data_IF_848931233028
#
_entry.id   IF_848931233028
#
_cell.length_a   1.000
_cell.length_b   1.000
_cell.length_c   1.000
_cell.angle_alpha   90.00
_cell.angle_beta   90.00
_cell.angle_gamma   90.00
#
_symmetry.space_group_name_H-M   'P 1'
#
loop_
_entity.id
_entity.type
_entity.pdbx_description
1 polymer ?
#
# COMPACT_ATOMS: atom_id res chain seq x y z
N UNK A 1 -16.41 62.14 29.51
CA UNK A 1 -15.15 60.93 29.16
C UNK A 1 -16.53 59.50 29.42
N UNK A 2 -17.32 59.38 29.50
CA UNK A 2 -18.68 58.43 29.11
C UNK A 2 -19.31 57.68 27.52
N UNK A 3 -18.84 58.97 26.77
CA UNK A 3 -19.11 58.61 25.31
C UNK A 3 -18.78 57.57 24.40
N UNK A 4 -17.09 57.43 24.73
CA UNK A 4 -15.73 56.53 24.35
C UNK A 4 -15.96 55.20 24.34
N UNK A 5 -16.93 54.92 25.64
CA UNK A 5 -16.70 53.60 26.09
C UNK A 5 -18.32 53.16 26.03
N UNK A 6 -19.65 53.38 25.28
CA UNK A 6 -20.56 53.22 24.97
C UNK A 6 -20.65 52.28 23.36
N UNK A 7 -19.32 52.51 22.60
CA UNK A 7 -18.99 52.27 20.89
C UNK A 7 -18.13 50.94 21.30
N UNK A 8 -17.56 50.63 22.21
CA UNK A 8 -16.55 49.15 22.34
C UNK A 8 -17.72 48.25 22.62
N UNK A 9 -18.57 48.03 22.84
CA UNK A 9 -19.67 46.50 23.28
C UNK A 9 -20.74 46.55 21.56
N UNK A 10 -21.00 46.61 20.94
CA UNK A 10 -21.22 46.40 19.69
C UNK A 10 -20.79 45.81 18.91
N UNK A 11 -21.31 44.33 18.88
CA UNK A 11 -21.30 42.88 18.26
C UNK A 11 -21.58 43.22 16.62
N UNK A 12 -20.34 43.06 15.73
CA UNK A 12 -20.51 43.03 14.50
C UNK A 12 -21.84 42.18 13.98
N UNK A 13 -22.51 42.48 13.42
CA UNK A 13 -23.79 41.90 13.14
C UNK A 13 -23.21 41.60 11.23
N UNK A 14 -22.12 41.80 11.20
CA UNK A 14 -21.48 41.41 9.67
C UNK A 14 -20.74 40.32 9.59
N UNK A 15 -20.49 39.45 10.43
CA UNK A 15 -19.17 38.11 10.41
C UNK A 15 -19.66 36.85 9.46
N UNK A 16 -21.12 37.34 9.41
CA UNK A 16 -21.95 35.73 8.30
C UNK A 16 -21.66 36.38 6.92
N UNK A 17 -21.77 37.69 6.92
CA UNK A 17 -22.10 37.46 5.49
C UNK A 17 -20.21 37.64 4.60
N UNK A 18 -19.30 38.23 5.14
CA UNK A 18 -18.10 37.58 4.58
C UNK A 18 -17.45 36.41 4.60
N UNK A 19 -17.99 35.55 5.93
CA UNK A 19 -17.45 34.22 5.81
C UNK A 19 -18.32 33.30 4.29
N UNK A 20 -19.56 34.05 4.56
CA UNK A 20 -20.21 33.23 3.33
C UNK A 20 -19.83 33.56 1.74
N UNK A 21 -19.46 35.12 1.51
CA UNK A 21 -18.70 35.45 0.61
C UNK A 21 -17.29 34.40 0.37
N UNK A 22 -16.55 34.34 1.42
CA UNK A 22 -15.20 33.73 1.31
C UNK A 22 -15.40 32.05 1.14
N UNK A 23 -16.60 31.54 1.53
CA UNK A 23 -17.17 30.05 0.90
C UNK A 23 -17.43 29.74 -0.36
N UNK A 24 -18.37 30.80 -0.98
CA UNK A 24 -18.74 31.12 -2.24
C UNK A 24 -17.10 31.10 -3.21
N UNK A 25 -16.21 32.24 -2.47
CA UNK A 25 -15.30 32.46 -3.44
C UNK A 25 -14.47 31.41 -3.61
N UNK A 26 -14.54 30.42 -2.09
CA UNK A 26 -13.62 29.20 -2.18
C UNK A 26 -14.22 27.99 -3.30
N UNK A 27 -15.46 28.21 -3.46
CA UNK A 27 -16.54 26.90 -4.17
C UNK A 27 -16.25 27.74 -6.27
N UNK A 28 -15.89 29.18 -5.95
CA UNK A 28 -15.98 29.50 -7.78
C UNK A 28 -14.05 29.27 -8.07
N UNK A 29 -13.55 29.10 -7.42
CA UNK A 29 -12.25 28.56 -7.85
C UNK A 29 -12.07 26.69 -8.30
N UNK A 30 -13.42 26.25 -8.38
CA UNK A 30 -13.48 24.88 -9.21
C UNK A 30 -14.40 25.27 -10.58
N UNK A 31 -12.99 25.85 -11.72
CA UNK A 31 -13.04 25.41 -12.84
C UNK A 31 -12.91 24.23 -13.25
N UNK A 32 -13.96 23.69 -14.03
CA UNK A 32 -14.29 21.55 -14.05
C UNK A 32 -12.82 21.17 -15.26
N UNK A 33 -11.90 21.95 -16.12
CA UNK A 33 -10.48 22.28 -16.24
C UNK A 33 -9.57 22.66 -15.83
N UNK A 34 -9.27 23.08 -14.29
CA UNK A 34 -8.25 23.64 -13.59
C UNK A 34 -7.47 22.92 -13.88
N UNK A 35 -6.17 22.55 -13.98
CA UNK A 35 -4.95 21.61 -13.70
C UNK A 35 -4.56 21.25 -12.54
N UNK A 36 -5.21 19.83 -12.42
CA UNK A 36 -4.90 18.73 -11.31
C UNK A 36 -3.42 19.19 -10.36
N UNK A 37 -2.32 19.55 -11.08
CA UNK A 37 -1.02 20.19 -10.21
C UNK A 37 -1.16 20.92 -9.63
N UNK A 38 -2.10 21.43 -9.15
CA UNK A 38 -2.02 22.92 -8.31
C UNK A 38 -2.24 22.12 -6.72
N UNK A 39 -2.19 21.10 -6.64
CA UNK A 39 -1.58 20.57 -5.32
C UNK A 39 -0.71 21.12 -4.34
N UNK A 40 -0.26 22.72 -4.19
CA UNK A 40 0.21 23.53 -3.94
C UNK A 40 0.23 23.61 -2.89
N UNK A 41 0.84 22.52 -1.82
CA UNK A 41 1.53 23.24 -0.21
C UNK A 41 2.50 24.20 -0.52
N UNK A 42 1.82 25.53 0.00
CA UNK A 42 2.02 26.94 -0.18
C UNK A 42 3.21 27.19 0.63
N UNK A 43 4.14 26.54 0.63
CA UNK A 43 5.99 26.68 1.44
C UNK A 43 6.20 25.39 1.04
N UNK A 44 7.28 25.45 0.29
CA UNK A 44 8.24 24.48 -0.27
C UNK A 44 9.55 25.33 -1.02
N UNK A 45 10.98 24.78 -0.35
CA UNK A 45 11.81 24.81 -0.64
C UNK A 45 12.25 24.83 -2.56
N UNK A 46 13.59 25.31 -2.40
CA UNK A 46 13.44 25.66 -4.19
C UNK A 46 13.66 24.12 -4.93
N UNK A 47 14.17 23.27 -3.88
CA UNK A 47 14.04 21.69 -4.72
C UNK A 47 13.31 20.92 -5.06
N UNK A 48 12.12 21.02 -4.52
CA UNK A 48 10.96 20.88 -4.24
C UNK A 48 9.94 21.17 -5.72
N UNK A 49 10.50 22.46 -5.88
CA UNK A 49 10.13 23.26 -7.08
C UNK A 49 10.46 22.65 -8.48
N UNK A 50 11.84 21.71 -8.42
CA UNK A 50 12.12 21.31 -9.62
C UNK A 50 11.43 19.48 -10.14
N UNK A 51 11.53 19.01 -8.77
CA UNK A 51 10.83 17.86 -8.62
C UNK A 51 9.35 17.62 -9.30
N UNK A 52 8.75 18.55 -8.95
CA UNK A 52 7.53 18.71 -9.46
C UNK A 52 6.98 19.48 -10.59
N UNK A 53 7.69 19.94 -11.29
CA UNK A 53 8.31 20.14 -12.57
C UNK A 53 8.45 19.46 -13.68
N UNK A 54 9.49 18.94 -12.88
CA UNK A 54 9.71 17.44 -13.52
C UNK A 54 8.52 15.92 -13.75
N UNK A 55 7.95 15.90 -12.51
CA UNK A 55 6.81 15.55 -12.80
C UNK A 55 5.83 15.76 -13.56
N UNK A 56 5.27 17.35 -13.95
CA UNK A 56 4.48 17.81 -14.42
C UNK A 56 4.47 17.30 -15.71
N UNK A 57 6.05 17.63 -16.38
CA UNK A 57 5.90 17.35 -17.70
C UNK A 57 6.19 15.34 -17.81
N UNK A 58 6.70 14.82 -17.14
CA UNK A 58 7.31 13.42 -17.47
C UNK A 58 6.32 12.29 -16.94
N UNK A 59 5.14 12.79 -16.43
CA UNK A 59 4.12 12.21 -15.31
C UNK A 59 3.69 10.75 -16.06
N UNK A 60 3.29 11.04 -17.38
CA UNK A 60 3.01 10.31 -18.73
C UNK A 60 3.72 8.94 -19.29
N UNK A 61 5.48 9.54 -18.87
CA UNK A 61 6.22 8.70 -19.52
C UNK A 61 6.79 7.60 -18.08
N UNK A 62 6.71 8.34 -16.84
CA UNK A 62 6.97 7.79 -15.46
C UNK A 62 5.78 6.70 -15.38
N UNK A 63 4.57 7.22 -15.45
CA UNK A 63 3.39 5.99 -15.69
C UNK A 63 3.66 5.22 -16.37
N UNK A 64 4.20 5.03 -17.73
CA UNK A 64 4.07 4.19 -18.59
C UNK A 64 5.23 3.31 -18.27
N UNK A 65 6.52 3.57 -17.95
CA UNK A 65 7.67 3.08 -16.91
C UNK A 65 7.46 2.21 -15.80
N UNK A 66 6.34 2.92 -15.24
CA UNK A 66 5.64 1.91 -14.15
C UNK A 66 4.81 0.96 -14.18
N UNK A 67 4.57 0.59 -15.42
CA UNK A 67 3.45 -0.54 -16.08
C UNK A 67 4.38 -1.24 -16.77
N UNK A 68 4.90 -0.85 -17.78
CA UNK A 68 5.41 -1.53 -18.75
C UNK A 68 7.79 -1.66 -18.75
N UNK A 69 8.37 -1.01 -17.75
CA UNK A 69 9.27 -0.93 -17.69
C UNK A 69 10.35 -2.29 -17.32
N UNK A 70 9.45 -3.23 -16.65
CA UNK A 70 10.30 -4.14 -15.95
C UNK A 70 9.60 -5.06 -17.26
N UNK A 71 8.86 -5.24 -18.12
CA UNK A 71 7.92 -6.37 -18.97
C UNK A 71 9.32 -5.87 -20.23
N UNK A 72 9.52 -4.32 -20.19
CA UNK A 72 10.47 -3.85 -21.68
C UNK A 72 12.08 -4.38 -21.37
N UNK A 73 12.26 -3.96 -20.27
CA UNK A 73 14.00 -4.29 -19.58
C UNK A 73 14.59 -5.71 -19.66
N UNK A 74 13.24 -5.98 -18.58
CA UNK A 74 13.63 -7.75 -18.08
C UNK A 74 12.36 -8.52 -18.78
N UNK A 75 11.97 -8.76 -19.88
CA UNK A 75 10.92 -9.84 -20.10
C UNK A 75 11.02 -10.84 -19.24
N UNK A 76 12.09 -11.48 -18.77
CA UNK A 76 11.97 -12.68 -18.35
C UNK A 76 11.79 -12.96 -17.02
N UNK A 77 11.89 -11.73 -16.18
CA UNK A 77 11.17 -11.34 -14.91
C UNK A 77 9.60 -10.76 -14.94
N UNK A 78 9.15 -10.47 -15.89
CA UNK A 78 7.78 -10.15 -16.31
C UNK A 78 6.97 -11.44 -16.00
N UNK A 79 6.11 -11.08 -15.19
CA UNK A 79 4.46 -11.99 -15.05
C UNK A 79 3.80 -11.70 -16.72
N UNK A 80 4.18 -10.42 -17.37
CA UNK A 80 3.25 -10.54 -18.75
C UNK A 80 2.68 -11.51 -19.77
N UNK A 81 3.55 -11.89 -19.70
CA UNK A 81 3.16 -13.48 -20.79
C UNK A 81 3.24 -14.92 -19.70
N UNK A 82 1.93 -14.71 -18.84
CA UNK A 82 1.89 -16.07 -18.53
C UNK A 82 2.19 -17.33 -19.40
N UNK A 83 1.54 -17.60 -20.58
CA UNK A 83 1.68 -18.66 -21.64
C UNK A 83 2.59 -18.59 -22.67
N UNK A 84 3.26 -18.94 -23.26
CA UNK A 84 3.82 -19.04 -24.60
C UNK A 84 2.73 -20.35 -25.59
N UNK A 85 2.79 -19.80 -26.39
CA UNK A 85 2.01 -20.11 -27.56
C UNK A 85 2.07 -21.52 -27.78
N UNK A 86 3.44 -22.04 -27.57
CA UNK A 86 3.05 -23.42 -27.10
C UNK A 86 2.71 -24.62 -26.77
N UNK A 87 2.52 -23.72 -25.40
CA UNK A 87 1.91 -23.88 -23.97
C UNK A 87 0.50 -23.87 -24.37
N UNK A 88 0.09 -22.79 -24.63
CA UNK A 88 -1.17 -22.54 -25.32
C UNK A 88 -1.81 -23.59 -26.55
N UNK A 89 -1.06 -23.72 -27.13
CA UNK A 89 -1.76 -25.05 -27.91
C UNK A 89 -1.27 -26.57 -27.58
N UNK A 90 -0.93 -26.58 -26.37
CA UNK A 90 -0.85 -27.91 -25.79
C UNK A 90 -1.73 -28.18 -24.94
N UNK A 91 -1.98 -26.64 -23.85
CA UNK A 91 -2.92 -27.22 -23.24
C UNK A 91 -4.36 -27.08 -23.81
N UNK A 92 -5.07 -26.02 -24.62
CA UNK A 92 -6.00 -26.47 -25.89
C UNK A 92 -6.15 -27.75 -26.40
N UNK A 93 -5.08 -28.44 -26.69
CA UNK A 93 -5.10 -30.21 -27.51
C UNK A 93 -5.54 -30.55 -26.10
N UNK A 94 -4.82 -30.63 -24.83
CA UNK A 94 -5.16 -30.82 -23.35
C UNK A 94 -6.57 -30.87 -23.16
N UNK A 95 -7.31 -30.25 -23.11
CA UNK A 95 -8.58 -30.00 -23.17
C UNK A 95 -9.46 -30.19 -24.08
N UNK A 96 -9.15 -30.30 -25.46
CA UNK A 96 -10.28 -30.83 -26.43
C UNK A 96 -10.44 -32.36 -26.28
N UNK A 97 -8.89 -33.17 -25.70
CA UNK A 97 -8.72 -34.17 -25.89
C UNK A 97 -9.49 -35.26 -24.86
N UNK A 98 -9.44 -33.92 -23.37
CA UNK A 98 -10.34 -34.27 -22.14
C UNK A 98 -12.03 -34.17 -22.62
N UNK A 99 -11.96 -33.40 -23.26
CA UNK A 99 -14.06 -32.96 -23.82
C UNK A 99 -14.00 -34.65 -24.54
N UNK A 100 -13.21 -34.60 -25.67
CA UNK A 100 -13.42 -35.82 -26.32
C UNK A 100 -13.90 -37.27 -25.31
N UNK A 101 -12.82 -37.05 -24.18
CA UNK A 101 -13.09 -38.40 -23.74
C UNK A 101 -14.50 -38.36 -22.61
N UNK A 102 -15.07 -37.46 -22.29
CA UNK A 102 -16.02 -37.05 -21.57
C UNK A 102 -16.81 -37.13 -22.46
N UNK A 103 -16.76 -36.59 -23.59
CA UNK A 103 -18.08 -37.12 -24.77
C UNK A 103 -18.45 -38.47 -24.80
N UNK A 104 -17.44 -39.34 -24.79
CA UNK A 104 -17.61 -40.66 -25.72
C UNK A 104 -17.55 -41.39 -24.24
N UNK A 105 -16.96 -41.28 -23.36
CA UNK A 105 -17.03 -42.31 -21.61
C UNK A 105 -17.61 -41.62 -20.52
N UNK A 106 -18.82 -40.61 -20.81
CA UNK A 106 -19.20 -39.44 -19.84
C UNK A 106 -19.08 -40.38 -18.17
N UNK A 107 -19.62 -41.55 -18.08
CA UNK A 107 -19.99 -42.22 -16.46
C UNK A 107 -18.77 -42.20 -15.87
N UNK A 108 -17.74 -42.77 -16.99
CA UNK A 108 -16.18 -43.33 -16.19
C UNK A 108 -15.35 -42.03 -16.14
N UNK A 109 -15.25 -40.94 -16.81
CA UNK A 109 -14.98 -39.77 -16.93
C UNK A 109 -15.36 -39.28 -15.64
N UNK A 110 -16.98 -39.32 -15.64
CA UNK A 110 -17.14 -38.74 -14.38
C UNK A 110 -16.99 -39.13 -12.79
N UNK A 111 -16.59 -40.95 -12.90
CA UNK A 111 -16.22 -41.59 -11.55
C UNK A 111 -14.92 -41.11 -11.64
N UNK A 112 -13.80 -41.16 -12.78
CA UNK A 112 -12.18 -40.64 -12.75
C UNK A 112 -11.81 -39.72 -12.07
N UNK A 113 -12.97 -38.17 -12.74
CA UNK A 113 -12.61 -37.36 -12.11
C UNK A 113 -13.06 -36.69 -11.10
N UNK A 114 -14.19 -37.61 -10.27
CA UNK A 114 -14.35 -37.45 -8.91
C UNK A 114 -13.50 -38.38 -7.73
N UNK A 115 -12.62 -39.45 -8.14
CA UNK A 115 -11.77 -40.12 -7.58
C UNK A 115 -10.69 -39.36 -7.66
N UNK A 116 -9.83 -38.51 -8.76
CA UNK A 116 -8.91 -38.29 -8.31
C UNK A 116 -9.28 -36.64 -7.40
N UNK A 117 -10.11 -35.83 -7.65
CA UNK A 117 -10.78 -34.67 -7.19
C UNK A 117 -11.06 -34.99 -5.48
N UNK A 118 -11.15 -36.54 -5.66
CA UNK A 118 -11.21 -37.03 -3.51
C UNK A 118 -9.54 -37.19 -3.22
N UNK A 119 -8.68 -37.90 -3.99
CA UNK A 119 -7.43 -38.33 -3.77
C UNK A 119 -6.78 -36.73 -3.44
N UNK A 120 -7.00 -35.79 -4.39
CA UNK A 120 -6.25 -34.83 -4.53
C UNK A 120 -6.54 -33.69 -2.81
N UNK A 121 -8.18 -33.91 -2.35
CA UNK A 121 -8.61 -33.19 -1.39
C UNK A 121 -7.50 -33.88 -0.02
N UNK A 122 -7.82 -35.20 -0.21
CA UNK A 122 -7.33 -36.31 1.05
C UNK A 122 -5.62 -35.86 1.01
N UNK A 123 -5.24 -35.58 -0.24
CA UNK A 123 -3.57 -35.17 -0.23
C UNK A 123 -3.21 -34.02 0.45
N UNK A 124 -4.23 -33.29 0.17
CA UNK A 124 -3.98 -31.28 0.72
C UNK A 124 -4.40 -31.43 2.34
N UNK A 125 -5.18 -32.42 2.72
CA UNK A 125 -5.30 -32.41 3.62
C UNK A 125 -4.63 -33.42 4.93
N UNK A 126 -4.05 -33.91 4.29
CA UNK A 126 -2.60 -34.08 4.94
C UNK A 126 -1.47 -33.55 4.58
N UNK A 127 -1.39 -32.99 3.69
CA UNK A 127 0.01 -32.26 3.47
C UNK A 127 -0.55 -31.08 4.08
N UNK A 128 -1.87 -30.50 4.31
CA UNK A 128 -1.79 -29.17 5.87
C UNK A 128 -1.32 -29.83 6.98
N UNK A 129 -2.02 -31.50 7.47
CA UNK A 129 -1.73 -32.09 8.59
C UNK A 129 -0.15 -31.76 9.23
N UNK A 130 0.62 -32.65 8.01
CA UNK A 130 1.86 -32.79 7.59
C UNK A 130 2.74 -31.77 8.17
N UNK A 131 2.46 -30.33 7.29
CA UNK A 131 2.82 -28.96 7.68
C UNK A 131 2.43 -28.51 8.83
N UNK A 132 1.24 -28.55 9.50
CA UNK A 132 0.77 -28.48 11.58
C UNK A 132 1.95 -29.03 11.47
N UNK A 133 1.95 -30.51 11.65
CA UNK A 133 3.23 -31.10 12.58
C UNK A 133 4.35 -30.51 12.61
N UNK A 134 5.23 -30.38 11.43
CA UNK A 134 6.48 -30.08 10.80
C UNK A 134 6.31 -28.51 11.69
N UNK A 135 5.25 -27.45 11.12
CA UNK A 135 5.59 -26.17 11.60
C UNK A 135 5.28 -25.92 13.36
N UNK A 136 5.43 -26.51 14.15
CA UNK A 136 5.25 -26.57 15.43
C UNK A 136 6.81 -26.31 16.03
N UNK A 137 7.70 -26.67 15.59
CA UNK A 137 8.64 -25.93 15.25
C UNK A 137 8.90 -24.71 14.83
N UNK A 138 8.59 -23.77 15.20
CA UNK A 138 8.97 -22.30 15.11
C UNK A 138 10.11 -22.35 14.82
N UNK A 139 11.09 -22.37 13.59
CA UNK A 139 12.48 -21.23 13.69
C UNK A 139 12.43 -20.12 14.62
N UNK A 140 13.04 -20.72 15.51
CA UNK A 140 13.25 -19.84 16.58
C UNK A 140 13.49 -18.04 16.11
N UNK A 141 12.43 -17.19 16.20
CA UNK A 141 12.82 -15.68 15.22
C UNK A 141 14.43 -15.70 16.00
N UNK A 142 15.01 -15.27 14.99
CA UNK A 142 16.30 -15.94 14.87
C UNK A 142 16.61 -14.24 15.89
N UNK A 143 17.36 -14.78 16.50
CA UNK A 143 17.76 -14.18 17.98
C UNK A 143 17.56 -12.33 17.40
N UNK A 144 16.70 -11.85 18.30
CA UNK A 144 15.98 -10.92 18.20
C UNK A 144 17.61 -9.27 17.62
N UNK A 145 17.33 -8.94 16.38
CA UNK A 145 18.46 -8.26 15.38
C UNK A 145 19.39 -7.26 16.58
N UNK A 146 20.41 -7.30 16.64
CA UNK A 146 21.44 -6.61 17.11
C UNK A 146 20.69 -4.82 16.99
N UNK A 147 20.33 -3.99 18.55
CA UNK A 147 19.59 -2.80 18.25
C UNK A 147 20.91 -2.18 17.73
N UNK A 148 20.24 -1.56 16.36
CA UNK A 148 20.72 -0.32 16.13
C UNK A 148 21.00 0.97 16.58
N UNK A 149 21.73 2.02 16.68
CA UNK A 149 21.65 3.15 16.94
C UNK A 149 21.12 4.17 16.34
N UNK A 150 20.38 5.12 16.49
CA UNK A 150 19.49 6.48 15.56
C UNK A 150 20.36 6.79 14.33
N UNK A 151 21.75 6.76 14.97
CA UNK A 151 22.98 7.22 13.77
C UNK A 151 23.25 6.23 12.56
N UNK A 152 23.36 4.97 13.19
CA UNK A 152 23.17 4.19 11.73
C UNK A 152 22.18 3.53 10.91
N UNK A 153 20.76 4.00 11.32
CA UNK A 153 20.05 3.94 10.77
C UNK A 153 19.95 4.19 9.50
N UNK A 154 19.36 4.10 8.10
CA UNK A 154 19.25 4.49 7.26
C UNK A 154 18.01 5.22 6.77
N UNK A 155 18.14 5.86 5.32
CA UNK A 155 17.34 6.63 5.26
C UNK A 155 15.98 5.35 4.49
N UNK A 156 14.86 5.28 5.20
CA UNK A 156 14.12 4.46 4.68
C UNK A 156 12.56 5.37 4.13
N UNK A 157 12.15 5.04 2.76
CA UNK A 157 10.96 5.29 1.79
C UNK A 157 9.81 4.45 2.47
N UNK A 158 8.82 5.05 2.65
CA UNK A 158 7.68 4.29 3.19
C UNK A 158 6.81 4.54 1.80
N UNK A 159 6.26 3.61 1.36
CA UNK A 159 5.22 3.77 0.20
C UNK A 159 3.94 3.27 0.46
N UNK A 160 3.19 4.12 0.44
CA UNK A 160 1.32 4.03 0.94
C UNK A 160 0.56 4.30 -0.19
N UNK A 161 0.46 3.22 -1.15
CA UNK A 161 -0.78 3.40 -2.01
C UNK A 161 -2.48 3.14 -1.43
N UNK A 162 -2.67 4.45 -2.08
CA UNK A 162 -4.50 4.01 -1.75
C UNK A 162 -4.99 4.56 -3.13
N UNK A 163 -6.25 3.70 -3.45
CA UNK A 163 -7.20 3.82 -4.14
C UNK A 163 -8.60 3.52 -3.94
N UNK A 164 -9.11 4.40 -3.79
CA UNK A 164 -10.45 4.36 -3.09
C UNK A 164 -10.69 4.05 -1.49
N UNK A 165 -9.97 4.54 -1.29
CA UNK A 165 -9.21 4.33 1.03
C UNK A 165 -9.24 5.09 1.66
N UNK A 166 -10.27 6.39 1.74
CA UNK A 166 -10.53 7.72 2.00
C UNK A 166 -10.45 7.58 3.68
N UNK A 167 -11.32 6.09 4.27
CA UNK A 167 -11.79 6.28 5.43
C UNK A 167 -10.45 5.11 6.08
N UNK A 168 -9.49 5.14 5.54
CA UNK A 168 -8.48 4.13 6.66
C UNK A 168 -7.13 5.29 6.41
N UNK A 169 -6.70 6.27 6.07
CA UNK A 169 -6.14 7.62 5.64
C UNK A 169 -5.29 8.01 7.35
N UNK A 170 -6.64 8.18 7.88
CA UNK A 170 -6.84 8.89 9.26
C UNK A 170 -5.61 7.84 10.33
N UNK A 171 -6.31 6.45 10.19
CA UNK A 171 -5.73 5.54 10.87
C UNK A 171 -4.27 4.78 10.46
N UNK A 172 -3.56 4.85 9.24
CA UNK A 172 -2.68 4.49 8.84
C UNK A 172 -1.50 6.28 9.38
N UNK A 173 -2.13 7.17 8.52
CA UNK A 173 -1.10 7.73 8.99
C UNK A 173 -0.97 8.37 10.91
N UNK A 174 -1.59 7.90 11.73
CA UNK A 174 -1.02 7.78 12.93
C UNK A 174 -0.72 6.67 13.23
N UNK A 175 -0.88 5.33 12.51
CA UNK A 175 0.49 4.11 12.38
C UNK A 175 1.49 4.68 11.95
N UNK A 176 2.20 5.45 10.81
CA UNK A 176 3.40 5.61 10.51
C UNK A 176 3.83 6.60 11.41
N UNK A 177 2.98 7.82 12.05
CA UNK A 177 3.48 8.36 12.88
C UNK A 177 4.11 7.82 14.26
N UNK A 178 3.72 6.94 14.47
CA UNK A 178 4.10 5.96 15.88
C UNK A 178 5.33 5.34 15.43
N UNK A 179 5.63 4.86 14.53
CA UNK A 179 6.89 4.15 14.20
C UNK A 179 7.79 5.12 14.54
N UNK A 180 8.60 3.98 15.56
CA UNK A 180 9.79 4.98 16.11
C UNK A 180 10.79 4.42 15.37
N UNK A 181 11.35 5.75 14.66
CA UNK A 181 12.10 5.78 13.76
C UNK A 181 12.61 7.11 13.47
N UNK A 182 13.60 7.68 13.36
CA UNK A 182 14.26 9.23 13.41
C UNK A 182 13.24 10.15 12.51
N UNK A 183 12.62 11.05 13.07
CA UNK A 183 11.50 11.58 12.05
C UNK A 183 12.30 11.86 10.46
N UNK A 184 13.25 12.42 10.39
CA UNK A 184 14.24 13.17 9.27
C UNK A 184 14.51 12.33 8.36
N UNK A 185 14.45 10.78 8.73
CA UNK A 185 14.84 9.43 8.22
C UNK A 185 13.45 8.45 7.61
N UNK A 186 12.53 9.22 8.08
CA UNK A 186 11.27 8.54 7.49
C UNK A 186 10.96 9.54 6.13
N UNK A 187 10.92 8.74 4.37
CA UNK A 187 10.57 9.29 3.63
C UNK A 187 9.08 9.11 3.25
N UNK A 188 8.07 9.66 4.10
CA UNK A 188 6.84 8.94 3.69
C UNK A 188 6.08 9.38 2.35
N UNK A 189 6.02 8.47 1.76
CA UNK A 189 5.26 9.09 0.17
C UNK A 189 3.24 8.35 0.17
N UNK A 190 2.95 9.38 0.21
CA UNK A 190 1.04 8.97 -0.10
C UNK A 190 1.22 8.71 -1.60
N UNK A 191 0.43 7.54 -2.00
CA UNK A 191 0.66 7.54 -3.88
C UNK A 191 -0.84 7.18 -3.99
N UNK A 192 -1.70 8.39 -4.20
CA UNK A 192 -3.16 8.77 -4.45
C UNK A 192 -3.22 8.53 -6.28
N UNK A 193 -4.39 7.67 -6.60
CA UNK A 193 -4.90 8.08 -8.26
C UNK A 193 -5.64 9.45 -8.37
N UNK A 194 -5.37 9.63 -9.43
CA UNK A 194 -5.77 11.15 -9.94
C UNK A 194 -7.28 11.03 -9.80
N UNK A 195 -7.76 10.04 -10.34
CA UNK A 195 -9.30 9.99 -10.35
C UNK A 195 -10.00 9.23 -9.27
N UNK A 196 -9.25 9.02 -7.85
CA UNK A 196 -10.09 9.60 -6.50
C UNK A 196 -9.85 10.48 -6.17
N UNK A 197 -10.88 11.57 -6.29
CA UNK A 197 -10.87 12.80 -5.37
C UNK A 197 -11.36 13.18 -3.96
N UNK A 198 -12.19 11.67 -3.58
CA UNK A 198 -12.37 11.69 -2.20
C UNK A 198 -11.24 11.31 -0.99
N UNK A 199 -10.17 10.30 -1.80
CA UNK A 199 -9.13 9.82 -1.04
C UNK A 199 -8.34 11.34 -0.83
N UNK A 200 -8.26 11.57 -2.40
CA UNK A 200 -7.55 13.00 -2.47
C UNK A 200 -7.79 14.18 -1.06
N UNK A 201 -8.97 14.41 -1.41
CA UNK A 201 -10.00 15.25 -0.47
C UNK A 201 -9.52 15.00 1.28
N UNK A 202 -9.56 13.99 1.56
CA UNK A 202 -9.13 13.44 3.22
C UNK A 202 -7.54 13.53 3.20
N UNK A 203 -7.12 13.44 2.29
CA UNK A 203 -5.30 13.37 2.92
C UNK A 203 -4.87 15.04 3.00
N UNK A 204 -5.72 15.85 2.54
CA UNK A 204 -5.27 17.66 2.42
C UNK A 204 -6.44 17.70 3.61
N UNK A 205 -7.01 17.21 4.00
CA UNK A 205 -8.00 17.83 5.54
C UNK A 205 -7.25 16.93 6.53
N UNK A 206 -6.18 15.79 6.44
CA UNK A 206 -5.74 15.40 7.86
C UNK A 206 -4.82 16.37 8.13
N UNK A 207 -4.02 17.30 7.32
CA UNK A 207 -2.94 18.16 7.43
C UNK A 207 -1.73 17.83 7.61
N UNK A 208 -1.24 17.09 6.84
CA UNK A 208 -0.19 15.66 7.04
C UNK A 208 0.92 16.21 7.55
N UNK A 209 2.01 16.10 8.23
CA UNK A 209 3.44 16.76 8.49
C UNK A 209 4.12 16.54 6.99
N UNK A 210 5.13 17.69 6.99
CA UNK A 210 6.15 17.99 5.54
C UNK A 210 6.47 16.27 5.08
N UNK A 211 7.35 15.94 6.02
CA UNK A 211 7.73 14.92 5.67
C UNK A 211 6.71 13.78 5.08
N UNK A 212 5.19 14.03 4.99
CA UNK A 212 4.45 13.51 3.90
C UNK A 212 4.26 13.90 2.47
N UNK A 213 5.18 13.49 1.68
CA UNK A 213 4.57 13.76 0.48
C UNK A 213 3.81 12.78 -0.59
N UNK A 214 2.35 14.20 -0.68
CA UNK A 214 1.23 13.75 -1.83
C UNK A 214 1.74 13.58 -2.94
N UNK A 215 1.98 12.52 -3.90
CA UNK A 215 2.05 11.98 -5.39
C UNK A 215 0.83 11.77 -5.68
N UNK A 216 0.33 12.21 -6.53
CA UNK A 216 -0.79 12.13 -7.48
C UNK A 216 -0.52 11.36 -8.62
N UNK A 217 -0.57 10.49 -9.37
CA UNK A 217 -0.79 9.04 -9.94
C UNK A 217 -1.06 9.66 -11.48
N UNK A 218 -1.61 10.09 -12.40
CA UNK A 218 -2.04 10.34 -13.27
C UNK A 218 -3.04 9.23 -14.17
N UNK A 219 -4.30 9.14 -14.17
CA UNK A 219 -4.83 8.63 -14.34
C UNK A 219 -3.91 7.32 -15.69
N UNK A 220 -3.70 6.20 -15.98
CA UNK A 220 -3.83 5.13 -16.63
C UNK A 220 -3.82 3.27 -16.22
N UNK A 221 -4.28 2.75 -17.01
CA UNK A 221 -4.59 1.35 -16.76
C UNK A 221 -3.24 0.17 -16.72
N UNK A 222 -3.09 -0.08 -15.76
CA UNK A 222 -4.27 -0.76 -15.22
C UNK A 222 -3.82 0.26 -13.79
N UNK A 223 -5.43 0.40 -13.29
CA UNK A 223 -5.41 0.62 -11.71
C UNK A 223 -5.00 -0.15 -10.45
N UNK A 224 -3.38 -0.47 -9.98
CA UNK A 224 -2.78 -1.25 -9.41
C UNK A 224 -2.07 -0.74 -8.23
N UNK A 225 -1.75 -1.72 -7.57
CA UNK A 225 -0.64 -1.32 -6.50
C UNK A 225 0.49 -1.45 -6.64
N UNK A 226 1.27 -2.39 -7.52
CA UNK A 226 1.93 -2.57 -8.23
C UNK A 226 2.58 -1.33 -8.93
N UNK A 227 1.39 -0.64 -10.08
CA UNK A 227 1.57 0.34 -10.64
C UNK A 227 2.39 1.79 -9.31
N UNK A 228 1.81 1.72 -8.69
CA UNK A 228 1.69 3.13 -8.24
C UNK A 228 2.90 2.94 -7.04
N UNK A 229 3.27 2.05 -6.81
CA UNK A 229 4.42 1.62 -5.18
C UNK A 229 5.76 1.23 -7.25
N UNK A 230 5.62 1.51 -8.22
CA UNK A 230 6.54 1.81 -9.11
C UNK A 230 6.67 2.86 -9.46
N UNK A 231 5.61 4.06 -10.04
CA UNK A 231 5.74 5.31 -9.77
C UNK A 231 6.10 6.13 -8.29
N UNK A 232 5.67 5.43 -7.22
CA UNK A 232 6.48 6.19 -5.98
C UNK A 232 8.08 5.63 -6.11
N UNK A 233 8.26 4.74 -6.62
CA UNK A 233 9.93 4.61 -6.32
C UNK A 233 10.84 5.46 -7.13
N UNK A 234 10.35 5.61 -7.99
CA UNK A 234 11.19 6.96 -9.21
C UNK A 234 11.41 8.31 -8.14
N UNK A 235 10.53 8.18 -7.10
CA UNK A 235 10.48 9.61 -5.45
C UNK A 235 11.04 9.13 -4.95
N UNK A 236 11.50 7.42 -4.76
CA UNK A 236 11.96 7.22 -3.02
C UNK A 236 13.84 7.67 -2.91
N UNK A 237 14.05 8.41 -1.89
CA UNK A 237 14.91 8.78 -1.31
C UNK A 237 15.84 8.12 -0.13
N UNK A 238 15.12 7.03 0.20
CA UNK A 238 15.45 5.80 1.42
C UNK A 238 16.66 4.81 0.32
N UNK A 239 17.53 4.13 1.40
CA UNK A 239 18.35 3.31 1.17
C UNK A 239 17.28 1.93 1.03
N UNK A 240 16.58 1.60 1.84
CA UNK A 240 15.58 0.89 1.98
C UNK A 240 14.18 1.60 1.77
N UNK A 241 12.99 0.46 1.51
CA UNK A 241 11.59 1.01 0.85
C UNK A 241 10.85 -0.38 1.74
N UNK A 242 9.98 0.50 2.33
CA UNK A 242 8.73 -0.54 2.48
C UNK A 242 7.41 -0.04 2.25
N UNK A 243 6.55 -0.76 1.73
CA UNK A 243 5.21 -1.06 1.29
C UNK A 243 4.39 -1.24 2.59
N UNK A 244 3.40 0.13 2.82
CA UNK A 244 1.98 -0.39 3.62
C UNK A 244 0.80 -0.23 2.64
N UNK A 245 -0.26 -1.31 3.15
CA UNK A 245 -1.52 -1.34 2.80
C UNK A 245 -2.74 -0.52 3.57
N UNK A 246 -3.17 -0.06 2.73
CA UNK A 246 -4.28 0.81 3.55
C UNK A 246 -4.70 0.29 5.06
N UNK A 247 -5.06 -0.84 5.28
CA UNK A 247 -4.98 -1.65 6.58
C UNK A 247 -4.37 -1.85 7.16
N UNK A 248 -2.76 -1.74 6.67
CA UNK A 248 -1.22 -2.23 7.86
C UNK A 248 -1.58 -1.73 9.34
N UNK A 249 -1.00 -1.67 10.30
CA UNK A 249 -1.16 -1.31 11.55
C UNK A 249 0.39 -1.82 11.69
N UNK A 250 1.23 -1.47 11.43
CA UNK A 250 2.82 -1.93 11.72
C UNK A 250 3.02 -1.45 13.28
N UNK A 251 4.13 -3.01 13.58
CA UNK A 251 4.40 -2.88 15.03
C UNK A 251 5.80 -1.00 15.32
N UNK A 252 6.03 -0.74 16.10
CA UNK A 252 6.14 0.43 16.55
C UNK A 252 7.66 0.25 16.28
N UNK A 253 8.43 -0.82 15.89
CA UNK A 253 9.84 -0.74 16.36
C UNK A 253 10.19 -1.79 15.01
N UNK A 254 9.01 -2.13 13.92
CA UNK A 254 9.23 -2.91 13.01
C UNK A 254 10.45 -2.48 12.07
N UNK A 255 10.17 -0.94 11.60
CA UNK A 255 11.43 -0.31 10.82
C UNK A 255 12.64 -0.34 11.63
N UNK A 256 12.88 -0.70 12.69
CA UNK A 256 14.31 -0.54 13.03
C UNK A 256 14.50 -1.86 13.56
N UNK A 257 13.94 -3.08 13.46
CA UNK A 257 14.39 -4.51 13.44
C UNK A 257 14.29 -4.81 11.70
N UNK A 258 13.59 -4.14 10.88
CA UNK A 258 14.22 -4.92 9.49
C UNK A 258 15.35 -3.50 8.87
N UNK A 259 15.28 -2.82 9.52
CA UNK A 259 17.06 -1.98 8.98
C UNK A 259 18.10 -3.43 9.52
N UNK A 260 17.98 -3.12 10.91
CA UNK A 260 18.93 -4.20 11.78
C UNK A 260 19.15 -5.87 10.81
N UNK A 261 18.00 -6.20 10.62
CA UNK A 261 18.27 -7.74 9.86
C UNK A 261 18.72 -7.64 8.60
N UNK A 262 18.64 -5.73 7.71
CA UNK A 262 19.73 -5.87 6.79
C UNK A 262 20.43 -5.93 6.78
N UNK A 263 21.29 -5.00 7.92
CA UNK A 263 22.53 -4.60 8.59
C UNK A 263 23.44 -6.12 8.41
N UNK A 264 22.45 -6.95 9.16
CA UNK A 264 22.96 -8.13 9.76
C UNK A 264 23.20 -9.15 8.62
N UNK A 265 22.24 -9.06 7.40
CA UNK A 265 21.92 -9.96 6.20
C UNK A 265 23.46 -9.89 5.43
N UNK A 266 23.66 -11.14 4.65
CA UNK A 266 24.66 -10.68 3.76
C UNK A 266 23.99 -10.09 2.43
N UNK A 267 25.00 -9.99 1.59
CA UNK A 267 24.79 -9.67 0.13
C UNK A 267 23.78 -9.57 -0.56
N UNK A 268 23.37 -11.02 -0.20
CA UNK A 268 22.43 -11.77 -1.18
C UNK A 268 20.60 -11.49 -0.76
N UNK A 269 20.38 -10.57 0.60
CA UNK A 269 19.38 -10.10 1.12
C UNK A 269 19.13 -9.16 0.60
N UNK A 270 17.59 -9.63 -0.56
CA UNK A 270 17.16 -8.46 -1.17
C UNK A 270 15.58 -8.08 -0.37
N UNK A 271 14.87 -8.79 0.47
CA UNK A 271 13.42 -8.50 1.33
C UNK A 271 13.62 -8.90 2.71
N UNK A 272 13.17 -8.52 3.17
CA UNK A 272 13.00 -8.83 4.97
C UNK A 272 11.22 -8.65 5.04
N UNK A 273 10.48 -10.13 5.25
CA UNK A 273 8.67 -9.92 5.50
C UNK A 273 8.25 -10.16 6.74
N UNK A 274 7.99 -9.23 7.29
CA UNK A 274 7.19 -9.25 8.41
C UNK A 274 6.07 -9.75 8.34
N UNK A 275 5.92 -10.65 9.41
CA UNK A 275 4.78 -11.65 9.75
C UNK A 275 3.28 -10.66 9.49
N UNK A 276 2.46 -11.19 9.15
CA UNK A 276 1.29 -10.67 8.85
C UNK A 276 0.35 -11.37 9.61
N UNK A 277 -0.40 -10.31 10.53
CA UNK A 277 -1.20 -10.73 11.74
C UNK A 277 -2.86 -9.87 11.38
N UNK A 278 -3.69 -10.44 11.64
CA UNK A 278 -5.18 -9.50 11.66
C UNK A 278 -5.29 -9.19 12.90
N UNK A 279 -6.18 -7.81 13.12
CA UNK A 279 -7.17 -7.55 14.59
C UNK A 279 -8.19 -7.77 14.81
N UNK A 280 -8.77 -8.36 13.60
CA UNK A 280 -9.92 -8.30 13.65
C UNK A 280 -10.69 -10.06 14.30
N UNK A 281 -9.71 -10.54 15.19
CA UNK A 281 -9.86 -12.02 15.39
C UNK A 281 -11.14 -12.19 16.35
N UNK A 282 -11.70 -11.10 16.72
CA UNK A 282 -13.05 -11.77 17.89
C UNK A 282 -14.44 -11.29 17.17
N UNK A 283 -14.17 -10.87 15.87
CA UNK A 283 -15.45 -10.12 14.79
C UNK A 283 -16.44 -11.10 14.90
N UNK A 284 -16.07 -12.39 14.41
CA UNK A 284 -16.53 -13.78 14.00
C UNK A 284 -16.08 -14.94 14.72
N UNK A 285 -16.96 -16.20 14.43
CA UNK A 285 -16.65 -17.25 14.40
C UNK A 285 -15.65 -18.02 13.12
N UNK A 286 -15.34 -17.03 12.14
CA UNK A 286 -15.08 -17.47 10.83
C UNK A 286 -13.31 -17.07 11.30
N UNK A 287 -13.34 -15.61 11.31
CA UNK A 287 -12.56 -14.96 11.82
C UNK A 287 -11.22 -15.45 13.25
N UNK A 288 -12.22 -16.21 14.08
CA UNK A 288 -11.74 -17.08 15.15
C UNK A 288 -10.59 -18.06 14.89
N UNK A 289 -11.89 -18.16 13.64
CA UNK A 289 -10.74 -19.83 12.95
C UNK A 289 -9.47 -19.85 12.74
N UNK A 290 -9.85 -18.73 11.31
CA UNK A 290 -8.42 -18.06 10.74
C UNK A 290 -7.39 -17.93 11.75
N UNK A 291 -7.80 -17.26 12.95
CA UNK A 291 -6.57 -16.84 14.02
C UNK A 291 -6.14 -18.15 14.90
N UNK A 292 -6.90 -18.91 14.85
CA UNK A 292 -6.55 -20.16 15.72
C UNK A 292 -4.91 -20.90 15.17
N UNK A 293 -5.12 -20.59 13.85
CA UNK A 293 -3.80 -21.02 12.88
C UNK A 293 -2.48 -20.06 13.06
N UNK A 294 -3.10 -19.17 13.47
CA UNK A 294 -1.70 -17.89 13.46
C UNK A 294 -0.90 -17.88 14.89
N UNK A 295 0.17 -18.12 15.00
CA UNK A 295 0.53 -17.84 16.36
C UNK A 295 0.31 -16.26 16.83
N UNK A 296 -0.11 -16.51 18.01
CA UNK A 296 0.01 -15.32 18.70
C UNK A 296 0.98 -14.84 19.33
N UNK A 297 2.12 -13.76 18.65
CA UNK A 297 2.58 -12.92 19.59
C UNK A 297 1.79 -11.92 19.95
N UNK A 298 1.10 -11.50 21.21
CA UNK A 298 0.15 -10.46 21.46
C UNK A 298 0.74 -9.18 21.90
N UNK A 299 0.64 -8.44 20.77
CA UNK A 299 1.20 -7.35 20.71
C UNK A 299 0.12 -6.15 21.62
N UNK A 300 0.41 -6.21 22.99
CA UNK A 300 -0.03 -5.09 23.81
C UNK A 300 -1.33 -3.95 22.96
N UNK A 301 -0.65 -3.92 21.81
CA UNK A 301 -1.28 -2.25 22.08
C UNK A 301 -2.64 -2.30 20.95
N UNK A 302 -3.87 -3.00 21.54
CA UNK A 302 -5.33 -2.52 21.58
C UNK A 302 -5.95 -1.93 22.60
N UNK A 303 -6.28 -0.66 23.00
CA UNK A 303 -7.07 -0.10 24.24
C UNK A 303 -6.91 -0.82 25.49
#
# INVERSE_FOLDING_TARGET
>A
MERILSEALRKPRHASSEAKRRREELDADLEPNGNVYSLRNRQTDKTTTVQQRLLERFDGEIARAAIDGLAATRPQESAKRLLTPQQTALFAGLLLGFAAVLWRWPVASFVGFNVFVTIYFISAIFFRLWLLLIGRKEPAAGAPPRPMTDAQLPVITILLPLYRDAAALPTLARAVDRLDYPAHKKDVKLLLEEDDPETITEARKLGLDKRYETIVIPPQEPRTKPKACNYGLYLARGELIVIYDAEDLPDTDQLKKAAARFAEGDAKLACVQARLNYYNREDNWLTRGIMAQTPLEVNPCTP
#
